data_IF_677924574365
#
_entry.id   IF_677924574365
#
_cell.length_a   1.000
_cell.length_b   1.000
_cell.length_c   1.000
_cell.angle_alpha   90.00
_cell.angle_beta   90.00
_cell.angle_gamma   90.00
#
_symmetry.space_group_name_H-M   'P 1'
#
loop_
_entity.id
_entity.type
_entity.pdbx_description
1 polymer ?
#
# COMPACT_ATOMS: atom_id res chain seq x y z
N UNK A 1 25.08 11.67 15.35
CA UNK A 1 24.93 10.69 16.17
C UNK A 1 23.06 10.68 15.25
N UNK A 2 22.51 9.88 14.88
CA UNK A 2 21.41 9.97 13.83
C UNK A 2 19.94 10.53 15.46
N UNK A 3 19.51 11.54 15.40
CA UNK A 3 18.16 11.74 15.90
C UNK A 3 17.48 10.51 15.70
N UNK A 4 17.04 9.70 16.89
CA UNK A 4 15.77 8.45 17.10
C UNK A 4 14.04 9.13 16.64
N UNK A 5 13.77 10.36 17.36
CA UNK A 5 12.68 11.16 17.03
C UNK A 5 13.10 11.61 15.55
N UNK A 6 14.10 11.69 15.02
CA UNK A 6 14.10 12.52 13.56
C UNK A 6 13.48 11.05 12.69
N UNK A 7 14.61 10.27 13.20
CA UNK A 7 14.30 8.47 12.32
C UNK A 7 13.26 8.22 12.29
N UNK A 8 12.42 8.44 13.64
CA UNK A 8 10.98 7.77 13.14
C UNK A 8 10.11 8.73 12.83
N UNK A 9 10.04 10.16 12.63
CA UNK A 9 9.17 11.08 11.79
C UNK A 9 9.29 10.98 10.23
N UNK A 10 11.06 10.60 9.78
CA UNK A 10 11.35 10.52 8.40
C UNK A 10 10.62 9.12 7.76
N UNK A 11 10.54 8.48 8.93
CA UNK A 11 10.04 6.74 8.04
C UNK A 11 8.18 6.87 8.27
N UNK A 12 7.34 7.48 9.18
CA UNK A 12 6.33 7.81 9.34
C UNK A 12 5.75 8.42 7.65
N UNK A 13 6.30 9.45 7.49
CA UNK A 13 5.97 10.08 6.15
C UNK A 13 6.34 9.28 5.06
N UNK A 14 7.65 8.55 4.63
CA UNK A 14 7.73 7.49 3.53
C UNK A 14 8.66 6.35 4.63
N UNK A 15 7.97 5.27 4.45
CA UNK A 15 8.35 3.87 5.15
C UNK A 15 9.87 3.95 4.48
N UNK A 16 10.74 3.67 5.35
CA UNK A 16 12.40 3.62 4.74
C UNK A 16 12.65 4.46 5.47
N UNK A 17 12.90 6.16 5.47
CA UNK A 17 13.65 7.20 5.10
C UNK A 17 14.59 7.08 6.59
N UNK A 18 13.32 6.64 7.74
CA UNK A 18 14.48 6.84 9.03
C UNK A 18 15.55 5.82 9.00
N UNK A 19 15.21 4.49 8.31
CA UNK A 19 16.19 3.48 8.47
C UNK A 19 17.32 4.26 7.60
N UNK A 20 17.26 4.80 6.24
CA UNK A 20 18.31 5.67 5.91
C UNK A 20 18.64 6.96 6.41
N UNK A 21 18.32 7.84 6.83
CA UNK A 21 18.86 8.66 8.03
C UNK A 21 19.68 7.97 9.10
N UNK A 22 19.69 6.97 9.65
CA UNK A 22 20.23 6.08 10.35
C UNK A 22 21.71 5.53 9.89
N UNK A 23 21.33 5.16 8.41
CA UNK A 23 22.81 4.58 7.80
C UNK A 23 22.08 3.23 7.54
N UNK A 24 20.93 2.64 7.62
CA UNK A 24 20.94 1.11 7.34
C UNK A 24 19.92 1.28 6.39
N UNK A 25 20.69 1.44 5.04
CA UNK A 25 20.21 1.81 3.80
C UNK A 25 19.52 -0.06 3.60
N UNK A 26 20.17 -1.14 3.75
CA UNK A 26 19.16 -2.34 3.23
C UNK A 26 18.17 -2.13 3.76
N UNK A 27 17.95 -1.69 5.14
CA UNK A 27 16.05 -2.10 6.18
C UNK A 27 15.60 -1.35 5.81
N UNK A 28 16.13 -0.01 5.38
CA UNK A 28 15.03 1.22 4.34
C UNK A 28 14.66 0.23 3.19
N UNK A 29 15.24 -0.22 2.55
CA UNK A 29 14.99 -0.40 0.60
C UNK A 29 14.11 -1.36 1.04
N UNK A 30 13.97 -2.64 2.34
CA UNK A 30 13.24 -3.74 2.22
C UNK A 30 12.03 -3.13 3.20
N UNK A 31 11.91 -2.00 4.37
CA UNK A 31 11.13 -2.00 4.79
C UNK A 31 9.88 -0.91 3.69
N UNK A 32 10.42 0.11 2.61
CA UNK A 32 10.04 0.71 1.39
C UNK A 32 9.51 -0.56 0.58
N UNK A 33 9.90 -1.51 0.05
CA UNK A 33 9.50 -2.41 -1.26
C UNK A 33 8.29 -3.32 0.22
N UNK A 34 8.33 -3.67 0.96
CA UNK A 34 7.21 -4.30 1.99
C UNK A 34 6.08 -3.27 2.26
N UNK A 35 6.22 -1.97 2.70
CA UNK A 35 4.73 -1.13 2.51
C UNK A 35 4.08 -0.89 1.57
N UNK A 36 5.04 -0.55 0.13
CA UNK A 36 3.65 -1.13 -0.92
C UNK A 36 3.45 -1.84 -1.77
N UNK A 37 4.06 -3.29 -1.20
CA UNK A 37 2.96 -4.55 -1.62
C UNK A 37 1.95 -4.16 -0.63
N UNK A 38 2.27 -4.10 0.80
CA UNK A 38 0.96 -4.09 1.81
C UNK A 38 -0.47 -3.06 1.37
N UNK A 39 -0.08 -2.11 1.04
CA UNK A 39 -1.07 -0.95 0.69
C UNK A 39 -1.23 -1.49 -0.97
N UNK A 40 -0.72 -2.23 -2.17
CA UNK A 40 -1.42 -2.46 -3.38
C UNK A 40 -2.15 -3.66 -2.53
N UNK A 41 -1.64 -4.51 -1.41
CA UNK A 41 -3.05 -5.66 -1.29
C UNK A 41 -3.77 -4.98 -0.61
N UNK A 42 -3.73 -3.86 -0.09
CA UNK A 42 -5.00 -3.03 1.10
C UNK A 42 -5.92 -2.70 0.38
N UNK A 43 -5.80 -2.35 -0.89
CA UNK A 43 -6.52 -1.48 -1.79
C UNK A 43 -7.55 -2.45 -2.80
N UNK A 44 -6.91 -2.89 -3.08
CA UNK A 44 -6.96 -4.20 -3.79
C UNK A 44 -8.31 -5.01 -3.21
N UNK A 45 -8.08 -5.69 -2.02
CA UNK A 45 -8.63 -6.52 -1.02
C UNK A 45 -10.21 -5.40 -0.76
N UNK A 46 -9.79 -4.09 -0.14
CA UNK A 46 -10.99 -2.56 0.17
C UNK A 46 -11.83 -2.69 -1.41
N UNK A 47 -10.92 -2.90 -2.48
CA UNK A 47 -11.97 -2.56 -3.70
C UNK A 47 -12.74 -4.11 -4.00
N UNK A 48 -12.29 -4.95 -3.18
CA UNK A 48 -13.22 -6.16 -3.93
C UNK A 48 -14.32 -6.28 -4.07
N UNK A 49 -15.43 -5.87 -2.76
CA UNK A 49 -16.83 -5.96 -2.64
C UNK A 49 -17.60 -5.17 -3.91
N UNK A 50 -16.89 -3.69 -4.53
CA UNK A 50 -16.89 -2.93 -5.44
C UNK A 50 -16.75 -3.90 -7.18
N UNK A 51 -15.91 -4.57 -7.05
CA UNK A 51 -15.70 -5.12 -8.04
C UNK A 51 -16.94 -6.71 -8.32
N UNK A 52 -17.47 -6.96 -6.93
CA UNK A 52 -18.41 -7.86 -6.90
C UNK A 52 -19.68 -7.37 -7.79
N UNK A 53 -20.01 -6.23 -7.06
CA UNK A 53 -21.02 -5.46 -7.30
C UNK A 53 -21.00 -4.90 -8.94
N UNK A 54 -20.35 -4.32 -9.64
CA UNK A 54 -19.72 -4.11 -10.94
C UNK A 54 -20.16 -5.34 -11.35
N UNK A 55 -19.47 -6.83 -11.60
CA UNK A 55 -19.91 -7.63 -12.46
C UNK A 55 -21.18 -8.06 -12.22
N UNK A 56 -21.75 -8.34 -11.20
CA UNK A 56 -23.32 -8.41 -11.38
C UNK A 56 -24.05 -7.16 -11.95
N UNK A 57 -23.60 -6.18 -11.68
CA UNK A 57 -24.59 -5.15 -12.63
C UNK A 57 -24.41 -5.42 -14.36
N UNK A 58 -23.00 -5.11 -14.59
CA UNK A 58 -22.85 -5.73 -15.84
C UNK A 58 -22.90 -7.41 -16.69
N UNK A 59 -23.45 -8.10 -15.33
CA UNK A 59 -23.89 -9.39 -15.53
C UNK A 59 -25.89 -8.96 -16.12
N UNK A 60 -26.27 -8.35 -15.21
CA UNK A 60 -27.30 -8.05 -15.70
C UNK A 60 -28.20 -7.55 -16.31
N UNK A 61 -27.74 -6.34 -17.26
CA UNK A 61 -27.09 -5.77 -17.95
C UNK A 61 -27.44 -6.22 -19.60
N UNK A 62 -26.19 -7.12 -19.66
CA UNK A 62 -26.30 -7.46 -20.97
C UNK A 62 -27.04 -8.97 -20.50
N UNK A 63 -27.60 -9.52 -19.34
CA UNK A 63 -28.64 -10.73 -19.97
C UNK A 63 -30.22 -9.54 -19.93
N UNK A 64 -30.37 -8.22 -19.88
CA UNK A 64 -31.39 -7.60 -20.59
C UNK A 64 -31.65 -7.53 -22.20
N UNK A 65 -30.51 -7.71 -22.50
CA UNK A 65 -30.31 -6.81 -23.97
C UNK A 65 -30.53 -8.27 -25.17
N UNK A 66 -32.09 -9.03 -24.69
CA UNK A 66 -32.28 -9.68 -25.51
C UNK A 66 -33.99 -9.41 -26.12
#
# INVERSE_FOLDING_TARGET
MASPILAALLSFIIPGLGQFYAGYLTRGILLFIFANIVAILTLYMINMPIMVVAAIDAYALASKTK
#
